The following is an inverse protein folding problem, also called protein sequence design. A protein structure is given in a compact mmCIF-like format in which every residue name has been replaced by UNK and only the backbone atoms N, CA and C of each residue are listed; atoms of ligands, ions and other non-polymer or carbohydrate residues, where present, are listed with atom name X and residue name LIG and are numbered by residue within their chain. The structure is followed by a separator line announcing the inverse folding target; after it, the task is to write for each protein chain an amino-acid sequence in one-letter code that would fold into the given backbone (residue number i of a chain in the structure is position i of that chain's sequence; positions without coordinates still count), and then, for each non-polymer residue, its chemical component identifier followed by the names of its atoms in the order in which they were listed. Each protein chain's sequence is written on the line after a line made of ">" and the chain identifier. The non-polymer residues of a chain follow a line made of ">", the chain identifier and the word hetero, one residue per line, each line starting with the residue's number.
data_IF_921980969467
#
_entry.id   IF_921980969467
#
_cell.length_a   1.000
_cell.length_b   1.000
_cell.length_c   1.000
_cell.angle_alpha   90.00
_cell.angle_beta   90.00
_cell.angle_gamma   90.00
#
_symmetry.space_group_name_H-M   'P 1'
#
loop_
_entity.id
_entity.type
_entity.pdbx_description
1 polymer ?
#
# COMPACT_ATOMS: atom_id res chain seq x y z
N UNK A 1 -13.68 23.30 8.18
CA UNK A 1 -13.51 22.25 7.09
C UNK A 1 -14.16 20.96 7.26
N UNK A 2 -14.80 20.70 6.22
CA UNK A 2 -15.45 19.62 5.76
C UNK A 2 -14.88 18.15 5.61
N UNK A 3 -13.90 18.73 4.68
CA UNK A 3 -12.81 16.98 4.42
C UNK A 3 -11.57 17.33 4.67
N UNK A 4 -10.67 16.14 4.89
CA UNK A 4 -9.01 16.25 4.90
C UNK A 4 -8.69 15.36 3.98
N UNK A 5 -8.07 15.72 2.96
CA UNK A 5 -7.31 14.97 1.92
C UNK A 5 -6.14 14.94 2.48
N UNK A 6 -5.79 13.16 2.70
CA UNK A 6 -4.13 13.30 2.84
C UNK A 6 -2.94 12.92 1.21
N UNK A 7 -2.36 13.70 1.81
CA UNK A 7 -1.24 13.40 0.65
C UNK A 7 0.38 12.83 0.90
N UNK A 8 1.27 11.69 0.41
CA UNK A 8 2.16 11.99 1.18
C UNK A 8 3.38 12.90 -0.20
N UNK A 9 3.92 12.79 0.24
CA UNK A 9 5.49 13.87 -0.38
C UNK A 9 6.06 13.11 -1.80
N UNK A 10 6.29 11.63 -1.55
CA UNK A 10 6.63 10.92 -2.67
C UNK A 10 5.60 10.61 -3.62
N UNK A 11 4.33 10.95 -3.69
CA UNK A 11 3.02 10.42 -4.67
C UNK A 11 2.93 11.80 -5.17
N UNK A 12 2.58 11.68 -6.42
CA UNK A 12 2.15 12.37 -7.67
C UNK A 12 0.55 12.30 -8.67
N UNK A 13 0.50 12.96 -8.77
CA UNK A 13 -1.21 12.66 -9.42
C UNK A 13 -1.52 12.60 -10.81
N UNK A 14 -0.67 11.43 -11.30
CA UNK A 14 -0.72 10.92 -12.43
C UNK A 14 -0.68 9.67 -12.30
N UNK A 15 -1.50 8.77 -13.38
CA UNK A 15 -1.36 7.39 -13.86
C UNK A 15 -0.13 6.70 -15.00
N UNK A 16 0.70 5.86 -14.12
CA UNK A 16 1.18 5.12 -15.17
C UNK A 16 0.83 4.22 -15.83
N UNK A 17 0.58 4.16 -17.22
CA UNK A 17 -0.36 2.89 -17.94
C UNK A 17 0.54 2.23 -19.09
N UNK A 18 1.23 1.20 -18.71
CA UNK A 18 1.60 -0.04 -19.06
C UNK A 18 1.12 -0.03 -20.86
N UNK A 19 2.44 0.45 -21.94
CA UNK A 19 1.79 -0.57 -23.44
C UNK A 19 2.36 -1.07 -24.05
N UNK A 20 2.07 -2.32 -23.91
CA UNK A 20 2.14 -3.71 -24.55
C UNK A 20 3.20 -4.38 -24.16
N UNK A 21 4.15 -5.04 -24.28
CA UNK A 21 5.09 -6.12 -23.84
C UNK A 21 6.41 -5.15 -23.57
N UNK A 22 6.96 -4.07 -24.34
CA UNK A 22 7.67 -3.50 -24.63
C UNK A 22 8.00 -2.58 -23.41
N UNK A 23 7.01 -2.42 -22.49
CA UNK A 23 7.35 -1.49 -20.95
C UNK A 23 7.35 -0.36 -21.15
N UNK A 24 7.09 0.36 -22.32
CA UNK A 24 6.91 1.72 -22.69
C UNK A 24 5.18 2.34 -21.72
N UNK A 25 5.60 3.59 -21.06
CA UNK A 25 4.52 4.20 -19.80
C UNK A 25 4.11 5.08 -20.99
N UNK A 26 2.65 5.04 -20.77
CA UNK A 26 1.70 6.39 -21.30
C UNK A 26 1.47 6.96 -19.62
N UNK A 27 1.84 8.29 -19.77
CA UNK A 27 1.37 8.74 -18.07
C UNK A 27 -0.12 9.70 -18.45
N UNK A 28 -0.90 9.84 -18.00
CA UNK A 28 -2.12 10.51 -17.49
C UNK A 28 -2.48 11.14 -16.62
N UNK A 29 -2.39 12.48 -16.57
CA UNK A 29 -2.59 13.29 -15.29
C UNK A 29 -3.82 12.89 -14.43
N UNK A 30 -4.14 13.27 -13.54
CA UNK A 30 -5.25 13.20 -12.62
C UNK A 30 -5.55 13.91 -12.05
N UNK A 31 -7.08 14.48 -11.70
CA UNK A 31 -7.62 15.20 -11.10
C UNK A 31 -8.42 14.74 -9.81
N UNK A 32 -7.22 14.26 -8.90
CA UNK A 32 -7.65 13.71 -7.41
C UNK A 32 -8.78 14.34 -6.61
N UNK A 33 -8.59 16.15 -6.63
CA UNK A 33 -9.04 16.75 -5.54
C UNK A 33 -10.70 16.46 -5.92
N UNK A 34 -10.69 17.04 -7.50
CA UNK A 34 -12.26 16.67 -7.78
C UNK A 34 -12.99 15.43 -7.94
N UNK A 35 -12.60 15.04 -7.52
CA UNK A 35 -12.40 12.98 -8.05
C UNK A 35 -12.85 12.59 -6.41
N UNK A 36 -11.86 12.81 -5.13
CA UNK A 36 -12.57 12.70 -4.16
C UNK A 36 -13.46 13.20 -3.53
N UNK A 37 -14.05 15.22 -3.76
CA UNK A 37 -14.36 16.09 -3.62
C UNK A 37 -16.42 15.44 -3.89
N UNK A 38 -16.13 14.89 -5.15
CA UNK A 38 -17.07 14.64 -5.74
C UNK A 38 -18.02 13.29 -5.39
N UNK A 39 -17.06 12.30 -4.67
CA UNK A 39 -18.13 11.44 -3.97
C UNK A 39 -17.89 11.21 -2.87
N UNK A 40 -17.24 12.38 -1.76
CA UNK A 40 -17.18 12.22 -0.32
C UNK A 40 -18.38 12.85 0.08
N UNK A 41 -19.19 13.31 -0.46
CA UNK A 41 -20.23 13.82 0.17
C UNK A 41 -21.28 12.90 0.65
N UNK A 42 -21.38 11.56 -0.23
CA UNK A 42 -21.93 10.63 0.25
C UNK A 42 -21.26 9.26 1.24
N UNK A 43 -20.19 9.33 1.50
CA UNK A 43 -19.36 8.50 1.80
C UNK A 43 -18.30 8.85 3.52
N UNK A 44 -18.28 8.40 4.40
CA UNK A 44 -17.79 8.40 5.43
C UNK A 44 -15.98 9.00 5.01
N UNK A 45 -15.63 8.12 4.16
CA UNK A 45 -14.21 7.96 3.27
C UNK A 45 -14.09 7.41 1.86
N UNK A 46 -13.55 8.13 1.29
CA UNK A 46 -13.20 7.98 -0.08
C UNK A 46 -11.78 7.51 -0.08
N UNK A 47 -10.93 6.59 -1.44
CA UNK A 47 -9.45 6.43 -1.62
C UNK A 47 -9.67 6.39 -2.81
N UNK A 48 -8.12 6.48 -3.71
CA UNK A 48 -8.03 6.45 -4.76
C UNK A 48 -6.90 5.02 -4.94
N UNK A 49 -6.37 5.04 -6.00
CA UNK A 49 -5.53 3.46 -6.56
C UNK A 49 -4.01 4.47 -6.09
N UNK A 50 -2.97 3.19 -6.77
CA UNK A 50 -1.82 3.55 -6.42
C UNK A 50 -1.18 2.89 -7.80
N UNK A 51 -0.37 3.48 -8.09
CA UNK A 51 0.68 2.81 -9.58
C UNK A 51 2.07 3.53 -9.17
N UNK A 52 2.69 2.52 -9.72
CA UNK A 52 4.81 2.93 -9.10
C UNK A 52 5.00 2.19 -8.44
N UNK A 53 6.04 2.47 -7.69
CA UNK A 53 6.68 1.37 -6.97
C UNK A 53 5.77 0.77 -5.56
N UNK A 54 5.92 -0.34 -5.48
CA UNK A 54 5.62 -0.58 -4.01
C UNK A 54 6.39 -0.72 -2.74
N UNK A 55 7.07 0.45 -2.17
CA UNK A 55 8.01 0.87 -1.17
C UNK A 55 7.57 0.65 -0.14
N UNK A 56 8.26 0.25 0.43
CA UNK A 56 9.68 -0.33 0.57
C UNK A 56 9.75 -1.68 0.13
N UNK A 57 9.36 -2.16 -0.58
CA UNK A 57 9.36 -3.50 -1.26
C UNK A 57 9.84 -3.04 -2.17
N UNK A 58 11.51 -3.78 -2.25
CA UNK A 58 12.43 -3.53 -3.77
C UNK A 58 11.96 -5.17 -4.52
N UNK A 59 12.33 -4.91 -5.72
CA UNK A 59 12.13 -6.27 -6.56
C UNK A 59 13.00 -7.22 -6.17
N UNK A 60 12.62 -8.51 -5.77
CA UNK A 60 13.79 -9.48 -5.55
C UNK A 60 13.69 -10.68 -6.58
N UNK A 61 14.70 -10.58 -7.24
CA UNK A 61 15.13 -12.07 -7.97
C UNK A 61 15.03 -13.44 -7.22
N UNK A 62 13.80 -14.03 -7.48
CA UNK A 62 13.83 -15.64 -6.89
C UNK A 62 14.67 -16.77 -7.77
N UNK A 63 15.66 -16.94 -6.92
CA UNK A 63 16.81 -17.89 -7.39
C UNK A 63 16.93 -18.67 -6.44
N UNK A 64 18.24 -19.79 -7.65
CA UNK A 64 18.38 -20.98 -6.17
C UNK A 64 19.22 -20.59 -4.85
N UNK A 65 20.22 -19.07 -4.64
CA UNK A 65 20.41 -18.67 -3.77
C UNK A 65 19.62 -17.97 -2.52
N UNK A 66 18.10 -17.94 -3.12
CA UNK A 66 16.82 -18.15 -2.15
C UNK A 66 16.20 -18.99 -1.47
N UNK A 67 15.97 -19.16 -0.75
CA UNK A 67 14.95 -20.60 0.12
C UNK A 67 13.55 -19.57 -0.02
N UNK A 68 12.47 -19.59 -1.07
CA UNK A 68 11.30 -19.51 -1.25
C UNK A 68 10.63 -19.71 0.17
N UNK A 69 10.92 -20.95 0.56
CA UNK A 69 9.84 -21.35 1.81
C UNK A 69 10.32 -20.54 3.16
N UNK A 70 12.02 -20.46 3.14
CA UNK A 70 11.81 -19.34 4.58
C UNK A 70 11.78 -17.65 4.08
N UNK A 71 12.03 -17.30 3.03
CA UNK A 71 11.27 -16.18 2.20
C UNK A 71 9.85 -15.75 2.82
N UNK A 72 9.15 -16.91 2.62
CA UNK A 72 7.23 -16.85 1.99
C UNK A 72 7.34 -16.75 3.77
N UNK A 73 8.22 -17.64 4.96
CA UNK A 73 7.64 -17.52 6.34
C UNK A 73 7.81 -16.43 6.79
N UNK A 74 9.17 -15.32 6.41
CA UNK A 74 9.64 -13.95 6.89
C UNK A 74 8.16 -13.34 6.31
N UNK A 75 8.03 -13.03 5.12
CA UNK A 75 7.25 -11.96 4.38
C UNK A 75 5.93 -12.11 4.92
N UNK A 76 5.48 -13.65 5.43
CA UNK A 76 4.00 -14.21 5.90
C UNK A 76 4.33 -13.22 7.41
N UNK A 77 5.01 -13.41 8.41
CA UNK A 77 5.73 -12.95 9.81
C UNK A 77 5.90 -11.60 9.94
N UNK A 78 6.16 -10.79 9.11
CA UNK A 78 6.65 -9.27 9.02
C UNK A 78 5.46 -8.74 8.54
N UNK A 79 4.47 -8.87 7.49
CA UNK A 79 3.24 -8.41 6.45
C UNK A 79 1.86 -8.16 8.27
N UNK A 80 1.37 -7.17 7.95
CA UNK A 80 0.40 -6.42 8.67
C UNK A 80 -0.79 -6.51 8.25
N UNK A 81 -1.05 -7.33 6.76
CA UNK A 81 -1.85 -8.20 5.99
C UNK A 81 -2.53 -9.09 6.07
N UNK A 82 -3.53 -9.75 6.11
CA UNK A 82 -3.78 -11.12 5.72
C UNK A 82 -3.72 -11.19 4.20
N UNK A 83 -2.88 -11.37 3.65
CA UNK A 83 -2.25 -11.46 2.33
C UNK A 83 -2.35 -13.09 1.86
N UNK A 84 -2.32 -13.59 0.36
CA UNK A 84 -1.82 -14.65 0.35
C UNK A 84 -0.11 -14.72 -0.31
N UNK A 85 0.13 -15.55 0.07
CA UNK A 85 1.65 -15.84 -0.32
C UNK A 85 1.84 -15.35 -2.08
N UNK A 86 0.96 -15.35 -2.80
CA UNK A 86 0.84 -15.10 -4.09
C UNK A 86 0.68 -13.64 -4.44
N UNK A 87 -0.23 -13.28 -3.65
CA UNK A 87 -0.57 -11.77 -4.02
C UNK A 87 1.03 -11.16 -3.25
N UNK A 88 1.55 -11.35 -2.59
CA UNK A 88 2.92 -10.97 -1.89
C UNK A 88 3.99 -11.51 -3.08
N UNK A 89 4.33 -12.23 -3.73
CA UNK A 89 5.56 -12.50 -4.54
C UNK A 89 4.65 -11.96 -5.48
N UNK A 90 3.98 -11.54 -5.85
CA UNK A 90 3.43 -10.73 -7.20
C UNK A 90 4.49 -8.71 -7.07
N UNK A 91 4.03 -8.51 -5.76
CA UNK A 91 4.67 -7.45 -5.53
C UNK A 91 5.89 -7.47 -5.26
N UNK A 92 6.88 -8.43 -5.17
CA UNK A 92 8.00 -8.71 -5.21
C UNK A 92 9.15 -8.84 -7.06
N UNK A 93 8.26 -9.62 -7.56
CA UNK A 93 8.54 -10.70 -8.89
C UNK A 93 7.94 -10.11 -10.15
N UNK A 94 6.81 -9.37 -10.22
CA UNK A 94 5.84 -8.76 -11.09
C UNK A 94 6.14 -7.50 -10.89
N UNK A 95 6.40 -7.46 -12.94
CA UNK A 95 6.32 -6.00 -13.16
C UNK A 95 7.94 -5.20 -13.21
N UNK A 96 9.07 -6.28 -12.22
CA UNK A 96 9.96 -5.67 -12.37
C UNK A 96 9.67 -4.61 -10.60
N UNK A 97 8.78 -5.32 -9.41
CA UNK A 97 8.21 -4.38 -8.28
C UNK A 97 7.32 -2.84 -8.87
N UNK A 98 6.91 -2.84 -9.46
CA UNK A 98 6.11 -1.84 -10.57
C UNK A 98 4.68 -2.39 -10.76
N UNK A 99 3.80 -1.09 -9.99
CA UNK A 99 2.57 -1.42 -10.81
C UNK A 99 1.77 -0.78 -11.20
N UNK A 100 1.14 -0.75 -12.33
CA UNK A 100 1.07 0.01 -13.37
C UNK A 100 -0.61 0.38 -13.40
N UNK A 101 -1.43 1.58 -13.75
CA UNK A 101 -2.64 1.86 -13.54
C UNK A 101 -3.35 1.04 -14.65
N UNK A 102 -4.56 0.67 -13.96
CA UNK A 102 -5.97 0.43 -15.09
C UNK A 102 -6.59 1.05 -16.27
N UNK A 103 -6.33 0.84 -17.50
CA UNK A 103 -6.31 2.32 -18.56
C UNK A 103 -8.11 3.11 -18.16
N UNK A 104 -9.06 2.30 -17.91
CA UNK A 104 -10.50 2.18 -17.59
C UNK A 104 -10.40 2.80 -16.67
N UNK A 105 -10.06 2.70 -15.57
CA UNK A 105 -9.77 3.38 -13.56
C UNK A 105 -9.39 4.57 -14.09
N UNK A 106 -7.73 4.92 -15.06
CA UNK A 106 -7.36 6.04 -15.06
C UNK A 106 -8.12 6.61 -16.06
N UNK A 107 -8.74 6.68 -16.75
CA UNK A 107 -10.05 7.42 -17.69
C UNK A 107 -11.71 7.38 -16.62
N UNK A 108 -11.27 7.43 -15.57
CA UNK A 108 -12.55 7.81 -14.30
C UNK A 108 -13.31 6.00 -14.32
N UNK A 109 -13.68 5.69 -14.89
CA UNK A 109 -14.53 4.53 -14.76
C UNK A 109 -14.00 3.71 -13.33
N UNK A 110 -14.98 2.57 -13.05
CA UNK A 110 -14.97 2.09 -11.43
C UNK A 110 -15.26 2.80 -10.18
N UNK A 111 -15.70 3.82 -9.95
CA UNK A 111 -16.60 3.96 -8.35
C UNK A 111 -17.34 2.71 -8.01
N UNK A 112 -16.83 2.24 -6.84
CA UNK A 112 -17.23 0.99 -6.10
C UNK A 112 -17.58 1.49 -4.58
N UNK A 113 -18.42 0.94 -3.85
CA UNK A 113 -18.23 0.56 -2.15
C UNK A 113 -17.35 -0.68 -1.99
N UNK A 114 -16.26 0.00 -1.08
CA UNK A 114 -15.42 -1.11 -0.67
C UNK A 114 -16.13 -1.57 0.45
N UNK A 115 -16.32 -2.97 0.78
CA UNK A 115 -17.02 -3.77 1.38
C UNK A 115 -15.19 -4.33 2.68
N UNK A 116 -16.04 -4.56 3.83
CA UNK A 116 -15.15 -5.42 4.58
C UNK A 116 -15.19 -6.52 4.44
N UNK A 117 -14.38 -7.60 3.84
CA UNK A 117 -13.98 -9.01 3.63
C UNK A 117 -13.77 -9.73 4.81
N UNK A 118 -14.06 -9.39 5.76
CA UNK A 118 -12.95 -9.38 7.02
C UNK A 118 -11.85 -9.60 7.42
N UNK A 119 -11.36 -8.77 6.83
CA UNK A 119 -9.96 -8.59 6.78
C UNK A 119 -9.13 -7.03 6.76
N UNK A 120 -10.27 -6.30 7.19
CA UNK A 120 -10.40 -4.64 7.18
C UNK A 120 -10.18 -4.01 5.70
N UNK A 121 -10.76 -2.17 5.44
CA UNK A 121 -11.06 -2.27 4.19
C UNK A 121 -9.78 -1.77 3.39
N UNK A 122 -8.77 -2.00 3.22
CA UNK A 122 -7.32 -1.36 2.87
C UNK A 122 -7.11 -0.13 2.01
N UNK A 123 -7.49 0.54 3.30
CA UNK A 123 -7.16 2.05 3.34
C UNK A 123 -6.16 2.23 3.21
N UNK A 124 -5.24 3.11 2.34
CA UNK A 124 -3.89 3.62 1.85
C UNK A 124 -3.91 5.15 2.61
N UNK A 125 -3.42 5.48 3.32
CA UNK A 125 -2.83 6.70 3.97
C UNK A 125 -2.97 7.72 2.99
N UNK A 126 -1.97 7.61 2.25
CA UNK A 126 -1.62 8.70 0.68
C UNK A 126 -2.67 9.37 -0.10
N UNK A 127 -3.52 7.95 -0.54
CA UNK A 127 -4.88 7.97 -0.97
C UNK A 127 -6.49 8.87 -0.62
N UNK A 128 -6.34 8.89 0.65
CA UNK A 128 -7.07 9.06 1.53
C UNK A 128 -8.01 10.36 1.76
N UNK A 129 -9.45 10.53 1.74
CA UNK A 129 -10.13 11.88 1.97
C UNK A 129 -11.22 11.50 2.86
N UNK A 130 -11.03 11.97 3.82
CA UNK A 130 -12.07 11.93 5.22
C UNK A 130 -13.07 12.71 5.02
N UNK A 131 -14.22 12.43 5.57
CA UNK A 131 -15.64 13.27 6.08
C UNK A 131 -15.61 13.74 6.98
N UNK A 132 -15.01 15.10 7.56
CA UNK A 132 -15.06 15.44 8.80
C UNK A 132 -16.43 15.99 9.41
N UNK A 133 -17.63 15.91 8.70
CA UNK A 133 -18.81 15.68 9.08
C UNK A 133 -19.55 14.83 9.67
N UNK A 134 -18.72 13.61 9.51
CA UNK A 134 -18.86 12.44 10.03
C UNK A 134 -17.47 11.35 11.18
N UNK A 135 -17.09 12.66 11.65
CA UNK A 135 -16.03 12.14 12.90
C UNK A 135 -16.09 11.47 13.63
N UNK A 136 -17.46 11.04 13.76
CA UNK A 136 -17.45 10.11 15.39
C UNK A 136 -17.91 8.49 13.84
N UNK A 137 -17.90 8.20 13.23
CA UNK A 137 -17.74 7.38 12.91
C UNK A 137 -15.85 7.14 12.06
N UNK A 138 -14.83 7.79 11.88
CA UNK A 138 -13.34 7.72 11.75
C UNK A 138 -12.78 7.54 13.21
N UNK A 139 -12.06 6.38 12.90
CA UNK A 139 -11.25 5.94 14.01
C UNK A 139 -10.14 7.08 13.83
N UNK A 140 -9.05 7.17 14.80
CA UNK A 140 -7.92 8.08 15.03
C UNK A 140 -6.83 7.46 14.69
N UNK A 141 -6.04 7.78 13.70
CA UNK A 141 -5.13 7.19 13.73
C UNK A 141 -3.77 6.71 14.63
N UNK A 142 -3.41 6.01 14.53
CA UNK A 142 -2.27 5.07 15.87
C UNK A 142 -1.17 4.46 15.62
N UNK A 143 -0.18 5.30 15.57
CA UNK A 143 0.92 4.72 15.29
C UNK A 143 2.16 4.43 16.67
N UNK A 144 2.29 3.53 16.83
CA UNK A 144 3.05 3.08 18.18
C UNK A 144 4.57 3.48 18.22
N UNK A 145 5.45 4.16 19.07
CA UNK A 145 6.66 4.49 18.68
C UNK A 145 7.97 3.13 17.84
N UNK A 146 8.38 4.01 16.87
CA UNK A 146 9.44 3.07 16.03
C UNK A 146 8.53 1.55 15.25
N UNK A 147 6.96 1.83 15.18
CA UNK A 147 6.64 0.83 14.50
C UNK A 147 6.21 1.41 13.24
N UNK A 148 5.25 0.30 12.31
CA UNK A 148 5.02 1.43 10.81
C UNK A 148 3.76 -0.19 10.61
N UNK A 149 2.32 0.87 10.54
CA UNK A 149 1.17 0.34 9.86
C UNK A 149 -0.19 0.59 10.76
N UNK A 150 0.06 2.28 10.81
CA UNK A 150 -1.02 3.37 10.89
C UNK A 150 -1.77 3.08 9.80
N UNK A 151 -1.97 2.93 8.70
CA UNK A 151 -3.37 2.33 7.72
C UNK A 151 -3.37 1.51 7.61
N UNK A 152 -3.23 0.03 8.04
CA UNK A 152 -3.58 -0.98 8.62
C UNK A 152 -4.47 -0.82 9.39
N UNK A 153 -4.15 -0.33 11.00
CA UNK A 153 -4.60 -0.13 12.08
C UNK A 153 -6.07 1.22 11.86
N UNK A 154 -5.54 1.65 10.76
CA UNK A 154 -7.11 3.12 10.85
C UNK A 154 -7.77 2.02 9.85
N UNK A 155 -7.25 1.18 9.18
CA UNK A 155 -8.44 0.40 8.05
C UNK A 155 -8.96 -0.60 8.71
N UNK A 156 -8.53 -1.44 10.23
CA UNK A 156 -9.32 -2.41 10.42
C UNK A 156 -10.03 -1.90 11.40
N UNK A 157 -9.93 -0.55 11.72
CA UNK A 157 -11.05 -0.12 12.46
C UNK A 157 -12.46 0.97 12.37
N UNK A 158 -11.91 0.44 10.67
CA UNK A 158 -13.03 1.52 9.79
C UNK A 158 -14.11 0.61 9.63
N UNK A 159 -14.61 -0.18 10.28
CA UNK A 159 -15.91 -1.48 10.47
C UNK A 159 -16.76 -0.75 9.73
N UNK A 160 -17.60 0.15 10.38
CA UNK A 160 -19.00 0.98 10.05
C UNK A 160 -18.88 2.20 9.28
N UNK A 161 -17.93 2.55 8.41
CA UNK A 161 -17.72 3.36 7.55
C UNK A 161 -18.29 3.49 6.21
N UNK A 162 -18.65 4.15 5.53
CA UNK A 162 -18.87 3.93 4.19
C UNK A 162 -17.84 4.19 3.63
N UNK A 163 -16.98 3.43 2.87
CA UNK A 163 -15.96 3.53 2.06
C UNK A 163 -16.08 3.49 0.62
N UNK A 164 -15.78 4.27 -0.22
CA UNK A 164 -16.03 4.60 -1.87
C UNK A 164 -14.56 4.77 -2.23
N UNK A 165 -14.42 3.42 -3.30
CA UNK A 165 -12.81 3.69 -4.03
C UNK A 165 -13.31 4.29 -5.22
N UNK A 166 -12.42 5.38 -5.35
CA UNK A 166 -13.17 6.47 -6.30
C UNK A 166 -11.76 6.50 -7.90
N UNK A 167 -12.17 6.38 -9.21
CA UNK A 167 -11.29 6.82 -10.02
C UNK A 167 -10.16 7.19 -10.44
N UNK A 168 -8.94 7.48 -9.31
CA UNK A 168 -7.78 7.98 -9.41
C UNK A 168 -7.07 7.16 -9.06
N UNK A 169 -5.53 7.59 -9.65
CA UNK A 169 -4.46 6.85 -9.31
C UNK A 169 -3.14 8.24 -8.70
N UNK A 170 -2.58 7.67 -7.79
CA UNK A 170 -1.33 7.72 -7.19
C UNK A 170 0.13 7.70 -7.91
N UNK A 171 0.48 7.81 -8.40
CA UNK A 171 2.16 7.45 -9.01
C UNK A 171 3.07 7.36 -7.79
N UNK A 172 3.85 6.66 -6.93
CA UNK A 172 4.62 6.46 -5.87
C UNK A 172 5.86 6.38 -6.07
N UNK A 173 6.32 7.28 -6.19
CA UNK A 173 7.86 7.20 -6.66
C UNK A 173 8.69 6.81 -4.88
N UNK A 174 8.38 5.72 -4.30
CA UNK A 174 8.87 5.73 -2.70
C UNK A 174 10.28 5.91 -2.69
N UNK A 175 11.19 5.42 -3.65
CA UNK A 175 12.64 5.44 -4.00
C UNK A 175 13.45 6.75 -4.71
N UNK A 176 12.22 7.34 -4.78
CA UNK A 176 12.78 9.13 -5.37
C UNK A 176 13.27 9.23 -6.64
N UNK A 177 13.19 8.75 -7.16
CA UNK A 177 13.58 7.96 -8.67
C UNK A 177 13.84 9.41 -9.46
N UNK A 178 12.11 10.00 -9.69
CA UNK A 178 11.89 10.60 -10.36
C UNK A 178 11.21 12.12 -10.10
N UNK A 179 12.22 12.68 -9.42
CA UNK A 179 11.91 13.97 -8.81
C UNK A 179 11.57 15.25 -10.19
N UNK A 180 11.68 14.72 -11.19
CA UNK A 180 11.30 15.58 -12.47
C UNK A 180 10.15 15.51 -13.17
N UNK A 181 8.71 14.71 -12.16
CA UNK A 181 7.49 14.01 -12.68
C UNK A 181 6.30 15.61 -12.25
N UNK A 182 7.23 15.97 -11.23
CA UNK A 182 6.12 17.60 -10.62
C UNK A 182 6.50 18.52 -11.74
N UNK A 183 7.18 18.35 -12.80
CA UNK A 183 8.05 19.02 -13.73
C UNK A 183 7.20 18.72 -14.72
N UNK A 184 6.25 17.71 -14.86
CA UNK A 184 5.84 17.15 -16.12
C UNK A 184 6.80 16.20 -16.89
N UNK A 185 7.97 15.78 -16.25
CA UNK A 185 9.15 15.25 -17.01
C UNK A 185 9.18 13.75 -16.63
N UNK A 186 8.22 13.11 -17.88
CA UNK A 186 7.70 11.64 -17.55
C UNK A 186 8.60 10.58 -18.42
N UNK A 187 9.08 10.18 -17.41
CA UNK A 187 10.17 8.76 -18.01
C UNK A 187 9.60 8.10 -18.87
N UNK A 188 9.97 7.40 -19.94
CA UNK A 188 9.26 6.79 -20.83
C UNK A 188 8.80 5.42 -20.32
N UNK A 189 10.35 4.43 -19.34
CA UNK A 189 10.00 3.22 -18.84
C UNK A 189 10.20 3.56 -17.20
N UNK A 190 10.03 2.79 -16.36
CA UNK A 190 10.09 2.69 -14.78
C UNK A 190 11.48 1.96 -14.62
N UNK A 191 12.29 2.54 -13.77
CA UNK A 191 13.55 1.61 -13.45
C UNK A 191 13.55 0.54 -12.39
N UNK A 192 14.19 -0.35 -12.48
CA UNK A 192 13.77 -1.94 -12.01
C UNK A 192 14.45 -1.33 -10.38
N UNK A 193 14.21 -1.05 -9.31
CA UNK A 193 15.09 -1.00 -8.26
C UNK A 193 15.39 -2.39 -7.33
N UNK A 194 16.05 -2.85 -7.41
CA UNK A 194 16.78 -4.45 -6.69
C UNK A 194 16.89 -3.98 -5.42
N UNK A 195 16.52 -5.33 -4.78
CA UNK A 195 16.80 -5.77 -3.07
C UNK A 195 18.63 -5.82 -3.04
N UNK A 196 19.27 -5.75 -4.14
CA UNK A 196 21.04 -5.41 -3.53
C UNK A 196 21.42 -4.09 -3.39
N UNK A 197 20.42 -2.76 -4.05
CA UNK A 197 21.25 -1.84 -3.65
C UNK A 197 20.70 -1.69 -1.82
N UNK A 198 22.33 -1.01 -1.42
CA UNK A 198 22.37 -1.11 -0.42
C UNK A 198 20.97 -0.03 0.53
N UNK A 199 20.55 1.41 0.18
CA UNK A 199 19.67 1.97 0.55
C UNK A 199 19.07 1.56 -0.01
N UNK A 200 18.01 0.56 -0.69
CA UNK A 200 17.09 -0.08 -1.21
C UNK A 200 16.91 -1.28 0.06
N UNK A 201 17.79 -2.10 0.70
CA UNK A 201 17.80 -3.29 1.76
C UNK A 201 18.10 -2.50 3.05
N UNK A 202 18.42 -0.80 3.25
CA UNK A 202 18.25 -0.69 4.91
C UNK A 202 16.85 0.00 5.21
N UNK A 203 16.24 0.35 3.59
CA UNK A 203 14.88 0.94 3.45
C UNK A 203 13.86 -0.21 3.85
N UNK A 204 14.15 -1.02 3.22
CA UNK A 204 13.40 -2.51 3.43
C UNK A 204 13.46 -2.94 4.79
N UNK A 205 14.89 -3.24 5.79
CA UNK A 205 14.77 -3.40 6.98
C UNK A 205 14.53 -2.73 8.00
N UNK A 206 14.51 -1.43 7.50
CA UNK A 206 14.03 -0.52 8.63
C UNK A 206 12.13 -0.64 8.24
N UNK A 207 11.49 -0.45 7.47
CA UNK A 207 10.15 -1.06 7.58
C UNK A 207 9.86 -2.50 8.20
N UNK A 208 10.42 -3.73 7.69
CA UNK A 208 9.92 -4.83 8.41
C UNK A 208 10.21 -4.89 10.06
N UNK A 209 11.13 -4.20 10.27
CA UNK A 209 11.31 -3.86 11.85
C UNK A 209 10.63 -3.22 12.64
N UNK A 210 9.65 -2.15 11.72
CA UNK A 210 8.55 -1.74 11.83
C UNK A 210 7.16 -2.36 11.77
N UNK A 211 7.18 -3.08 10.97
CA UNK A 211 5.94 -4.06 10.51
C UNK A 211 6.14 -4.99 11.92
N UNK A 212 7.17 -5.88 12.29
CA UNK A 212 7.04 -6.79 13.41
C UNK A 212 6.36 -6.30 14.66
N UNK A 213 7.10 -4.88 14.69
CA UNK A 213 6.81 -4.54 16.36
C UNK A 213 5.24 -3.92 16.34
N UNK A 214 4.59 -3.60 14.90
CA UNK A 214 3.08 -3.47 14.68
C UNK A 214 2.03 -5.09 15.05
N UNK A 215 2.78 -5.92 14.92
CA UNK A 215 2.23 -6.93 14.30
C UNK A 215 1.54 -7.50 15.62
N UNK A 216 1.89 -7.52 16.88
CA UNK A 216 1.41 -8.17 18.14
C UNK A 216 0.03 -6.97 17.93
N UNK A 217 0.25 -6.00 18.07
CA UNK A 217 -1.13 -4.86 18.17
C UNK A 217 -1.73 -5.39 17.27
N UNK A 218 -1.92 -5.78 15.90
CA UNK A 218 -2.98 -6.29 14.86
C UNK A 218 -3.63 -7.36 14.99
N UNK A 219 -2.87 -8.28 15.77
CA UNK A 219 -3.40 -9.86 16.08
C UNK A 219 -3.99 -9.53 17.31
N UNK A 220 -4.11 -8.51 17.98
CA UNK A 220 -5.02 -8.43 19.58
C UNK A 220 -6.02 -7.76 18.93
N UNK A 221 -5.93 -6.58 17.79
CA UNK A 221 -7.30 -6.36 17.68
C UNK A 221 -8.02 -7.26 16.72
N UNK A 222 -7.48 -7.91 15.71
CA UNK A 222 -8.18 -8.61 14.51
C UNK A 222 -8.42 -10.04 15.09
N UNK A 223 -7.93 -10.48 16.14
CA UNK A 223 -7.89 -11.69 16.63
C UNK A 223 -7.59 -12.03 18.15
N UNK A 224 -8.18 -11.21 19.30
CA UNK A 224 -8.14 -11.14 20.68
C UNK A 224 -7.81 -12.68 20.87
N UNK A 225 -8.83 -13.90 20.64
CA UNK A 225 -9.19 -15.38 21.03
C UNK A 225 -7.82 -15.81 21.16
N UNK A 226 -7.55 -16.22 19.48
CA UNK A 226 -6.05 -16.41 19.26
C UNK A 226 -4.56 -15.82 19.41
N UNK A 227 -4.39 -14.49 19.88
CA UNK A 227 -3.46 -13.88 20.24
C UNK A 227 -2.36 -14.29 20.33
N UNK A 228 -2.30 -15.20 21.56
CA UNK A 228 -1.54 -15.56 22.26
C UNK A 228 -1.09 -16.92 21.14
N UNK A 229 -1.86 -17.65 20.62
CA UNK A 229 -1.45 -18.79 19.39
C UNK A 229 -0.27 -18.18 18.40
N UNK A 230 -0.67 -17.18 18.12
CA UNK A 230 -0.39 -16.07 16.38
C UNK A 230 0.68 -15.22 16.84
N UNK A 231 0.94 -14.87 17.81
CA UNK A 231 2.38 -14.42 18.36
C UNK A 231 3.59 -15.42 18.55
N UNK A 232 2.77 -16.64 18.97
CA UNK A 232 3.92 -16.85 19.08
C UNK A 232 4.47 -18.24 17.97
N UNK A 233 3.41 -18.68 16.88
CA UNK A 233 3.63 -18.94 15.55
C UNK A 233 4.50 -18.27 14.71
N UNK A 234 3.98 -16.68 15.19
CA UNK A 234 4.37 -15.64 13.98
C UNK A 234 6.27 -15.38 14.42
N UNK A 235 6.81 -15.45 15.97
CA UNK A 235 8.14 -15.92 16.45
C UNK A 235 8.40 -16.88 16.37
N UNK A 236 8.19 -18.19 15.90
CA UNK A 236 8.54 -19.55 15.46
C UNK A 236 8.73 -19.37 14.05
N UNK A 237 8.37 -18.59 13.15
CA UNK A 237 8.54 -18.34 11.83
C UNK A 237 9.76 -17.47 11.57
N UNK A 238 9.63 -16.20 12.17
CA UNK A 238 10.66 -15.01 12.06
C UNK A 238 12.03 -15.99 12.33
N UNK A 239 11.99 -16.58 13.81
CA UNK A 239 13.38 -17.77 14.66
C UNK A 239 13.73 -18.27 12.69
N UNK A 240 13.16 -19.31 11.97
CA UNK A 240 13.17 -20.58 11.37
C UNK A 240 14.12 -19.44 10.08
N UNK A 241 13.34 -18.07 9.88
CA UNK A 241 13.69 -17.84 8.76
C UNK A 241 14.84 -16.47 8.55
N UNK A 242 15.38 -16.25 9.98
CA UNK A 242 16.85 -15.11 10.07
C UNK A 242 17.77 -16.44 10.49
#
# INVERSE_FOLDING_TARGET
>A
MDYLLFWDDDEYPVACIKNGEKGDITWKEQDNITMHLKYIQDADVTIGYHCGYTSPIPYVELNEDIDENLFKEYIEAISNEVVSWESIKEKFVKDNGITYADPKIANGEGVYEQKDEGNGNWVVGSTLCLNLNHIDKIPAFYNPEGARGEDTFFSVNLKDSKIIKVPVYHFHDGFLKYTGIVRKQYPRTLKKIRASDEEVEQRFLKASRGWIRYKPLLLYITDKEKYNIKVKENYEKLKRSI
#
